data_IF_492812441698
#
_entry.id   IF_492812441698
#
_cell.length_a   1.000
_cell.length_b   1.000
_cell.length_c   1.000
_cell.angle_alpha   90.00
_cell.angle_beta   90.00
_cell.angle_gamma   90.00
#
_symmetry.space_group_name_H-M   'P 1'
#
loop_
_entity.id
_entity.type
_entity.pdbx_description
1 polymer ?
#
# COMPACT_ATOMS: atom_id res chain seq x y z
N UNK A 1 22.31 0.52 11.53
CA UNK A 1 21.04 -0.60 11.39
C UNK A 1 21.03 -1.74 11.58
N UNK A 2 19.96 -2.56 12.77
CA UNK A 2 19.87 -3.77 12.93
C UNK A 2 19.34 -4.61 11.86
N UNK A 3 20.06 -6.09 11.61
CA UNK A 3 19.48 -6.46 10.45
C UNK A 3 17.95 -7.15 10.47
N UNK A 4 17.84 -7.41 11.89
CA UNK A 4 16.14 -7.51 11.73
C UNK A 4 15.24 -6.19 11.11
N UNK A 5 16.04 -5.27 11.45
CA UNK A 5 15.27 -3.75 11.11
C UNK A 5 15.14 -3.70 9.63
N UNK A 6 16.26 -4.21 8.82
CA UNK A 6 16.27 -4.16 7.42
C UNK A 6 15.00 -5.24 6.58
N UNK A 7 15.25 -6.08 7.47
CA UNK A 7 13.84 -7.47 7.21
C UNK A 7 12.91 -6.55 7.51
N UNK A 8 12.63 -6.24 8.46
CA UNK A 8 10.91 -5.24 8.41
C UNK A 8 10.69 -4.43 7.72
N UNK A 9 12.06 -3.65 7.08
CA UNK A 9 11.50 -2.55 5.69
C UNK A 9 11.12 -3.18 4.30
N UNK A 10 11.66 -4.31 4.54
CA UNK A 10 11.69 -5.30 2.70
C UNK A 10 10.28 -5.73 2.85
N UNK A 11 9.53 -6.59 4.22
CA UNK A 11 8.62 -7.05 4.52
C UNK A 11 7.35 -6.06 4.25
N UNK A 12 7.64 -4.96 5.21
CA UNK A 12 6.76 -3.73 4.95
C UNK A 12 6.62 -3.24 3.23
N UNK A 13 7.62 -3.41 2.63
CA UNK A 13 7.13 -3.28 1.34
C UNK A 13 6.54 -4.45 0.39
N UNK A 14 7.08 -5.58 0.66
CA UNK A 14 6.06 -6.48 -0.03
C UNK A 14 4.67 -6.32 0.61
N UNK A 15 4.06 -6.38 1.81
CA UNK A 15 3.19 -6.50 2.32
C UNK A 15 2.28 -5.09 1.44
N UNK A 16 2.86 -4.29 1.65
CA UNK A 16 2.19 -3.16 0.56
C UNK A 16 1.76 -3.26 -0.47
N UNK A 17 2.90 -3.69 -1.42
CA UNK A 17 3.22 -4.09 -2.73
C UNK A 17 1.69 -4.84 -3.25
N UNK A 18 1.69 -6.03 -2.05
CA UNK A 18 0.81 -6.92 -2.07
C UNK A 18 -0.70 -6.79 -1.94
N UNK A 19 -1.14 -5.58 -1.11
CA UNK A 19 -2.49 -5.13 -0.70
C UNK A 19 -3.02 -4.12 -2.34
N UNK A 20 -1.37 -3.16 -2.92
CA UNK A 20 -1.98 -3.00 -4.12
C UNK A 20 -2.14 -3.40 -4.61
N UNK A 21 -1.74 -4.50 -5.30
CA UNK A 21 -2.27 -5.42 -6.49
C UNK A 21 -3.50 -6.12 -5.88
N UNK A 22 -3.99 -6.09 -4.81
CA UNK A 22 -5.46 -6.34 -4.15
C UNK A 22 -6.32 -5.62 -4.49
N UNK A 23 -6.11 -4.37 -4.52
CA UNK A 23 -7.10 -3.04 -4.82
C UNK A 23 -7.16 -3.14 -6.40
N UNK A 24 -5.73 -3.01 -6.80
CA UNK A 24 -5.90 -2.69 -8.56
C UNK A 24 -6.83 -4.02 -8.83
N UNK A 25 -6.68 -5.24 -8.85
CA UNK A 25 -7.27 -6.44 -8.89
C UNK A 25 -9.19 -6.04 -9.03
N UNK A 26 -9.46 -5.58 -7.43
CA UNK A 26 -10.39 -5.31 -7.25
C UNK A 26 -11.48 -4.30 -8.17
N UNK A 27 -10.59 -3.03 -8.83
CA UNK A 27 -11.32 -1.78 -9.43
C UNK A 27 -11.20 -3.03 -10.68
N UNK A 28 -9.89 -3.55 -11.53
CA UNK A 28 -10.07 -4.05 -13.08
C UNK A 28 -11.50 -5.34 -12.79
N UNK A 29 -11.95 -5.76 -11.73
CA UNK A 29 -12.89 -6.58 -11.32
C UNK A 29 -14.67 -5.70 -11.82
N UNK A 30 -14.54 -4.35 -11.04
CA UNK A 30 -15.15 -3.75 -10.92
C UNK A 30 -15.65 -3.16 -12.11
N UNK A 31 -14.97 -3.02 -12.86
CA UNK A 31 -15.08 -2.33 -14.22
C UNK A 31 -16.23 -1.77 -15.18
N UNK A 32 -17.23 -2.53 -14.91
CA UNK A 32 -18.38 -2.49 -15.47
C UNK A 32 -19.19 -2.79 -14.52
N UNK A 33 -19.19 -2.37 -13.12
CA UNK A 33 -19.87 -2.30 -11.95
C UNK A 33 -21.12 -1.16 -11.92
N UNK A 34 -22.07 -1.17 -12.43
CA UNK A 34 -23.15 0.31 -12.88
C UNK A 34 -23.91 0.36 -10.97
N UNK A 35 -24.10 -0.38 -10.51
CA UNK A 35 -24.74 -0.69 -9.35
C UNK A 35 -24.20 -1.45 -8.04
N UNK A 36 -23.52 -0.39 -7.32
CA UNK A 36 -22.83 -0.80 -6.04
C UNK A 36 -23.88 -1.21 -4.41
N UNK A 37 -23.93 -1.90 -3.37
CA UNK A 37 -24.85 -2.04 -2.52
C UNK A 37 -24.98 -0.54 -1.75
N UNK A 38 -24.19 0.19 -2.11
CA UNK A 38 -23.76 1.67 -1.64
C UNK A 38 -25.01 2.76 -2.26
N UNK A 39 -25.66 2.26 -3.56
CA UNK A 39 -26.46 2.78 -4.95
C UNK A 39 -25.12 3.26 -5.53
N UNK A 40 -25.19 3.29 -7.23
CA UNK A 40 -24.40 4.07 -7.98
C UNK A 40 -23.42 3.48 -8.24
N UNK A 41 -22.40 3.64 -9.50
CA UNK A 41 -21.44 3.15 -9.68
C UNK A 41 -20.17 2.75 -9.14
N UNK A 42 -19.30 1.90 -9.41
CA UNK A 42 -18.23 1.82 -8.47
C UNK A 42 -17.56 2.95 -8.78
N UNK A 43 -16.82 2.94 -7.44
CA UNK A 43 -16.06 4.02 -7.63
C UNK A 43 -14.39 3.56 -7.56
N UNK A 44 -13.10 3.88 -8.08
CA UNK A 44 -11.94 3.31 -7.96
C UNK A 44 -11.41 3.55 -6.79
N UNK A 45 -10.36 2.58 -6.43
CA UNK A 45 -9.76 2.69 -5.15
C UNK A 45 -8.24 3.10 -5.14
N UNK A 46 -7.92 3.83 -4.15
CA UNK A 46 -6.84 3.79 -4.30
C UNK A 46 -5.96 3.78 -2.77
N UNK A 47 -5.00 3.03 -3.16
CA UNK A 47 -4.01 2.87 -1.50
C UNK A 47 -3.13 4.40 -1.34
N UNK A 48 -2.99 4.32 -0.45
CA UNK A 48 -2.09 5.70 -0.02
C UNK A 48 -0.87 4.93 1.19
N UNK A 49 0.11 5.04 0.29
CA UNK A 49 1.56 4.95 1.42
C UNK A 49 1.55 5.70 2.23
N UNK A 50 2.20 5.65 2.97
CA UNK A 50 3.32 6.32 4.53
C UNK A 50 4.36 5.38 4.71
N UNK A 51 5.58 6.80 4.84
CA UNK A 51 6.60 6.12 5.19
C UNK A 51 6.48 5.80 7.29
N UNK A 52 6.95 4.66 7.28
CA UNK A 52 7.09 4.31 8.53
C UNK A 52 8.16 5.41 9.65
N UNK A 53 7.70 6.78 9.95
CA UNK A 53 8.83 6.83 11.26
C UNK A 53 8.88 5.89 12.43
N UNK A 54 9.92 4.94 12.87
CA UNK A 54 10.07 5.12 13.64
C UNK A 54 9.58 5.59 15.48
N UNK A 55 9.58 6.69 15.21
CA UNK A 55 8.98 7.55 15.88
C UNK A 55 7.86 7.57 16.65
N UNK A 56 6.82 6.83 15.75
CA UNK A 56 5.23 6.56 16.28
C UNK A 56 5.66 5.14 16.88
N UNK A 57 6.68 4.65 17.33
CA UNK A 57 6.36 3.01 18.26
C UNK A 57 6.25 2.64 19.67
N UNK A 58 5.72 2.14 20.11
CA UNK A 58 5.11 2.67 21.54
C UNK A 58 6.55 2.92 22.60
N UNK A 59 7.64 1.79 21.89
CA UNK A 59 9.21 1.78 22.56
C UNK A 59 9.64 2.61 22.05
N UNK A 60 9.64 3.68 21.36
CA UNK A 60 10.31 4.90 21.06
C UNK A 60 9.68 6.21 21.91
N UNK A 61 7.95 5.77 22.01
CA UNK A 61 7.04 7.06 23.33
C UNK A 61 7.60 6.58 24.57
N UNK A 62 7.86 5.44 25.20
CA UNK A 62 8.30 4.84 26.27
C UNK A 62 9.31 5.30 26.62
N UNK A 63 10.59 5.47 26.13
CA UNK A 63 11.88 5.70 25.90
C UNK A 63 12.14 7.87 25.94
N UNK A 64 11.36 8.26 25.10
CA UNK A 64 11.26 9.15 25.65
C UNK A 64 10.75 9.68 26.71
N UNK A 65 9.56 8.74 27.34
CA UNK A 65 8.73 9.32 28.32
C UNK A 65 10.13 9.03 29.65
N UNK A 66 10.74 7.91 29.69
CA UNK A 66 11.78 7.46 30.43
C UNK A 66 12.85 8.69 30.67
N UNK A 67 13.63 9.76 29.21
CA UNK A 67 14.72 10.21 29.09
C UNK A 67 13.99 11.61 29.81
N UNK A 68 12.57 11.78 29.72
CA UNK A 68 12.16 13.30 30.05
C UNK A 68 12.05 13.24 31.31
N UNK A 69 12.14 12.06 32.07
CA UNK A 69 12.44 11.98 33.43
C UNK A 69 13.45 11.77 34.17
N UNK A 70 14.67 11.37 33.19
CA UNK A 70 15.74 11.55 33.87
C UNK A 70 16.54 12.84 33.66
N UNK A 71 16.20 13.86 32.86
CA UNK A 71 16.87 15.75 32.30
C UNK A 71 17.84 15.04 31.42
N UNK A 72 18.34 13.97 31.07
CA UNK A 72 19.06 13.65 30.23
C UNK A 72 18.59 14.05 28.53
N UNK A 73 19.02 14.82 28.18
CA UNK A 73 18.38 15.20 26.52
C UNK A 73 19.43 14.49 25.80
N UNK A 74 19.37 13.26 25.97
CA UNK A 74 20.35 12.66 24.67
C UNK A 74 19.31 13.06 23.42
N UNK A 75 20.11 13.25 22.19
CA UNK A 75 19.78 13.17 20.99
C UNK A 75 20.76 11.78 20.48
N UNK A 76 20.26 10.34 21.45
CA UNK A 76 20.78 9.14 20.93
C UNK A 76 19.55 9.08 19.41
N UNK A 77 20.18 8.83 18.99
CA UNK A 77 19.44 8.26 17.38
C UNK A 77 18.81 7.14 17.94
N UNK A 78 17.68 7.41 18.07
CA UNK A 78 16.94 6.06 18.23
C UNK A 78 16.79 5.65 16.47
N UNK A 79 17.32 4.39 16.25
CA UNK A 79 17.57 4.13 14.57
C UNK A 79 16.09 3.61 14.62
N UNK A 80 15.29 4.59 13.84
CA UNK A 80 13.79 4.65 13.30
C UNK A 80 13.90 3.68 12.10
N UNK A 81 13.54 2.49 12.55
CA UNK A 81 12.76 1.43 12.03
C UNK A 81 11.93 1.86 10.71
N UNK A 82 12.36 2.01 10.02
CA UNK A 82 12.39 2.29 8.53
C UNK A 82 11.27 1.64 7.97
N UNK A 83 10.32 1.87 6.71
CA UNK A 83 9.40 1.21 6.52
C UNK A 83 8.04 1.73 5.63
N UNK A 84 7.15 1.10 4.88
CA UNK A 84 6.23 1.10 4.15
C UNK A 84 5.19 0.93 4.79
N UNK A 85 3.90 2.04 5.20
CA UNK A 85 2.39 1.39 5.61
C UNK A 85 1.42 1.72 4.73
N UNK A 86 0.61 0.61 4.91
CA UNK A 86 -1.18 1.48 3.76
C UNK A 86 -1.68 2.44 5.20
N UNK A 87 -1.96 3.50 4.24
CA UNK A 87 -2.70 4.53 5.94
C UNK A 87 -3.98 4.36 5.69
N UNK A 88 -4.51 4.22 4.45
CA UNK A 88 -5.80 4.59 3.77
C UNK A 88 -6.09 4.04 2.91
N UNK A 89 -7.64 3.71 1.87
CA UNK A 89 -7.79 2.59 0.67
C UNK A 89 -8.62 4.18 0.38
N UNK A 90 -8.19 4.92 0.21
CA UNK A 90 -9.59 6.21 -0.63
C UNK A 90 -9.87 5.98 -1.48
N UNK A 91 -11.02 6.52 -2.08
CA UNK A 91 -11.98 6.38 -3.08
C UNK A 91 -11.30 7.25 -4.18
N UNK A 92 -11.42 7.89 -5.31
CA UNK A 92 -10.58 8.54 -6.81
C UNK A 92 -12.18 9.20 -7.29
N UNK A 93 -11.94 10.02 -6.69
CA UNK A 93 -12.82 11.60 -6.59
C UNK A 93 -13.19 11.94 -8.28
N UNK A 94 -12.82 10.99 -9.12
CA UNK A 94 -12.86 11.80 -10.45
C UNK A 94 -14.12 11.44 -10.89
N UNK A 95 -14.66 12.39 -12.08
CA UNK A 95 -16.08 11.96 -12.37
C UNK A 95 -16.23 10.43 -13.05
N UNK A 96 -17.74 10.10 -13.05
CA UNK A 96 -17.93 8.43 -13.34
C UNK A 96 -17.63 8.93 -15.11
N UNK A 97 -17.92 7.88 -16.21
CA UNK A 97 -17.84 7.76 -17.29
C UNK A 97 -19.18 7.79 -17.80
N UNK A 98 -19.65 8.36 -18.75
CA UNK A 98 -21.22 8.53 -19.51
C UNK A 98 -21.16 7.56 -20.14
N UNK A 99 -22.15 6.38 -20.42
CA UNK A 99 -22.29 5.72 -22.03
C UNK A 99 -23.98 5.37 -22.51
N UNK A 100 -24.10 6.53 -23.53
CA UNK A 100 -25.32 6.19 -24.06
C UNK A 100 -25.52 4.84 -24.17
N UNK A 101 -26.62 4.65 -23.27
CA UNK A 101 -27.58 3.17 -23.61
C UNK A 101 -28.77 3.46 -23.16
N UNK A 102 -30.06 4.01 -24.06
CA UNK A 102 -31.11 3.86 -22.85
C UNK A 102 -32.25 2.20 -22.98
N UNK A 103 -31.79 1.34 -23.12
CA UNK A 103 -31.97 0.15 -23.05
C UNK A 103 -31.87 -0.71 -22.10
N UNK A 104 -30.72 0.15 -21.14
CA UNK A 104 -29.78 -0.43 -20.02
C UNK A 104 -30.68 -0.21 -18.77
N UNK A 105 -31.09 -0.75 -17.57
CA UNK A 105 -32.17 -0.91 -16.70
C UNK A 105 -31.40 0.27 -15.50
N UNK A 106 -30.15 0.81 -15.63
CA UNK A 106 -29.76 1.40 -14.58
C UNK A 106 -29.46 3.09 -15.67
N UNK A 107 -30.02 3.15 -16.69
CA UNK A 107 -30.10 4.37 -17.76
C UNK A 107 -30.76 5.37 -17.01
N UNK A 108 -30.53 6.74 -17.07
CA UNK A 108 -31.21 7.88 -16.72
C UNK A 108 -31.95 8.45 -17.51
N UNK A 109 -32.65 9.08 -17.47
CA UNK A 109 -34.13 9.65 -17.73
C UNK A 109 -33.54 10.28 -19.67
N UNK A 110 -32.10 10.42 -19.89
CA UNK A 110 -31.25 11.43 -20.57
C UNK A 110 -30.97 9.76 -21.57
N UNK A 111 -31.11 8.88 -21.11
CA UNK A 111 -30.59 7.59 -21.65
C UNK A 111 -28.85 6.75 -21.71
N UNK A 112 -28.41 8.26 -20.17
CA UNK A 112 -27.61 7.34 -19.85
C UNK A 112 -27.03 6.83 -18.83
N UNK A 113 -25.85 5.62 -19.22
CA UNK A 113 -25.96 4.78 -17.77
C UNK A 113 -24.22 5.87 -17.31
N UNK A 114 -24.06 6.17 -15.87
CA UNK A 114 -22.82 5.74 -15.68
C UNK A 114 -21.73 4.68 -15.04
N UNK A 115 -21.02 4.63 -15.68
CA UNK A 115 -19.48 3.35 -15.40
C UNK A 115 -19.09 3.94 -14.21
N UNK A 116 -18.18 3.07 -13.72
CA UNK A 116 -17.19 3.20 -13.01
C UNK A 116 -15.67 4.50 -13.92
N UNK A 117 -15.28 5.06 -12.68
CA UNK A 117 -13.90 5.79 -13.37
C UNK A 117 -13.03 5.44 -13.30
N UNK A 118 -13.14 4.10 -13.91
CA UNK A 118 -11.83 2.92 -13.57
C UNK A 118 -11.56 2.77 -15.10
N UNK A 119 -9.73 3.18 -14.99
CA UNK A 119 -9.21 2.90 -17.04
C UNK A 119 -8.67 1.87 -16.46
N UNK A 120 -9.00 0.49 -17.61
CA UNK A 120 -8.25 -0.65 -17.62
C UNK A 120 -6.55 -0.54 -18.07
N UNK A 121 -6.28 0.04 -19.00
CA UNK A 121 -5.20 0.53 -19.36
C UNK A 121 -4.02 1.06 -18.09
N UNK A 122 -4.58 1.79 -17.55
CA UNK A 122 -4.28 2.60 -16.28
C UNK A 122 -3.60 1.40 -15.19
N UNK A 123 -4.99 1.17 -14.59
CA UNK A 123 -5.09 -0.24 -13.87
C UNK A 123 -3.74 -1.68 -14.14
N UNK A 124 -3.76 -1.93 -15.37
CA UNK A 124 -2.68 -2.86 -15.83
C UNK A 124 -1.06 -2.72 -15.45
N UNK A 125 -1.17 -1.04 -16.38
CA UNK A 125 0.01 -0.33 -16.05
C UNK A 125 0.19 -0.51 -14.67
N UNK A 126 -0.36 0.06 -13.55
CA UNK A 126 -0.18 0.31 -12.20
C UNK A 126 0.23 -1.23 -11.57
N UNK A 127 -0.53 -2.02 -11.68
CA UNK A 127 -0.18 -3.70 -11.62
C UNK A 127 0.88 -4.30 -12.10
N UNK A 128 1.39 -3.62 -13.16
CA UNK A 128 2.89 -4.28 -13.38
C UNK A 128 4.03 -3.68 -12.54
N UNK A 129 3.85 -2.15 -12.57
CA UNK A 129 4.71 -1.41 -11.54
C UNK A 129 4.92 -1.80 -10.13
N UNK A 130 3.47 -2.85 -9.71
CA UNK A 130 3.18 -3.28 -8.35
C UNK A 130 4.09 -4.36 -8.32
N UNK A 131 4.02 -5.16 -9.16
CA UNK A 131 4.17 -6.42 -9.45
C UNK A 131 5.69 -6.61 -9.58
N UNK A 132 6.59 -5.81 -9.83
CA UNK A 132 8.09 -5.27 -10.55
C UNK A 132 8.21 -5.02 -9.03
N UNK A 133 7.83 -3.50 -8.27
CA UNK A 133 8.22 -3.56 -7.18
C UNK A 133 8.37 -4.95 -5.89
N UNK A 134 7.36 -5.51 -5.88
CA UNK A 134 6.84 -6.56 -5.11
C UNK A 134 8.35 -7.51 -5.35
N UNK A 135 8.51 -7.88 -6.72
CA UNK A 135 9.44 -9.14 -7.24
C UNK A 135 10.96 -8.37 -6.80
N UNK A 136 11.37 -6.93 -7.26
CA UNK A 136 12.58 -6.22 -6.36
C UNK A 136 12.53 -6.26 -4.60
N UNK A 137 11.70 -6.31 -4.09
CA UNK A 137 11.69 -6.56 -2.66
C UNK A 137 11.85 -8.23 -2.41
N UNK A 138 10.96 -9.18 -2.60
CA UNK A 138 11.46 -10.10 -2.80
C UNK A 138 12.67 -10.49 -2.83
N UNK A 139 13.38 -9.97 -4.10
CA UNK A 139 15.14 -10.62 -4.30
C UNK A 139 15.83 -9.89 -3.60
N UNK A 140 15.36 -8.52 -2.82
CA UNK A 140 15.94 -8.29 -1.73
C UNK A 140 15.92 -9.27 -0.42
N UNK A 141 14.89 -9.44 -0.11
CA UNK A 141 14.41 -10.23 0.99
C UNK A 141 15.45 -11.62 0.65
N UNK A 142 15.04 -12.13 -0.40
CA UNK A 142 16.66 -13.51 -0.80
C UNK A 142 17.78 -13.25 -0.68
N UNK A 143 18.19 -12.00 -0.70
CA UNK A 143 19.78 -11.61 -0.74
C UNK A 143 19.99 -11.50 0.65
N UNK A 144 19.40 -10.81 1.80
CA UNK A 144 19.42 -10.98 2.69
C UNK A 144 19.60 -12.52 4.10
N UNK A 145 18.49 -13.05 3.08
CA UNK A 145 18.59 -14.55 3.63
C UNK A 145 19.60 -15.00 3.61
N UNK A 146 20.55 -14.84 2.40
CA UNK A 146 22.28 -15.30 1.89
C UNK A 146 23.13 -14.95 2.58
N UNK A 147 23.01 -13.73 2.69
CA UNK A 147 23.81 -12.81 3.75
C UNK A 147 24.08 -13.60 5.01
N UNK A 148 22.70 -13.79 5.65
CA UNK A 148 22.84 -14.11 7.12
C UNK A 148 23.51 -15.60 7.50
N UNK A 149 22.79 -16.39 6.23
CA UNK A 149 23.49 -17.74 6.18
C UNK A 149 24.76 -18.08 5.73
N UNK A 150 25.69 -17.29 5.66
CA UNK A 150 26.92 -17.18 5.07
C UNK A 150 27.80 -16.65 6.41
N UNK A 151 26.58 -15.49 6.87
CA UNK A 151 27.50 -14.99 7.85
C UNK A 151 27.57 -16.12 9.39
N UNK A 152 26.57 -17.01 9.53
CA UNK A 152 26.24 -17.95 10.64
C UNK A 152 27.45 -19.24 10.14
N UNK A 153 27.58 -19.27 9.02
CA UNK A 153 28.97 -19.98 8.97
C UNK A 153 30.50 -19.65 8.71
N UNK A 154 30.53 -18.51 9.19
CA UNK A 154 31.62 -17.76 9.34
C UNK A 154 31.75 -18.02 11.25
N UNK A 155 30.66 -18.29 11.64
CA UNK A 155 31.03 -17.69 13.34
C UNK A 155 31.34 -19.47 14.01
N UNK A 156 30.90 -20.50 13.09
CA UNK A 156 31.32 -21.89 13.43
C UNK A 156 33.03 -22.31 12.92
#
# INVERSE_FOLDING_TARGET
MSFLSTMNVIGSGITAQHLRLDVISENVTNINTTRTEEGGPYRRKVVVFQAQDGRDTFRAAMARAQFRRSGLVSNAGFETTGGVRVVDIGEDTSDFKLRYDPTDPDANEEGYVELPNVDLVKEITDAMAASQAYNADATAFGVLKTVINAGLQIGK
#
